data_IF_433030606975
#
_entry.id   IF_433030606975
#
_cell.length_a   1.000
_cell.length_b   1.000
_cell.length_c   1.000
_cell.angle_alpha   90.00
_cell.angle_beta   90.00
_cell.angle_gamma   90.00
#
_symmetry.space_group_name_H-M   'P 1'
#
loop_
_entity.id
_entity.type
_entity.pdbx_description
1 polymer ?
#
# COMPACT_ATOMS: atom_id res chain seq x y z
N UNK A 1 -20.28 35.20 15.01
CA UNK A 1 -19.45 34.36 14.92
C UNK A 1 -19.40 33.22 14.68
N UNK A 2 -18.13 32.97 13.66
CA UNK A 2 -18.40 31.95 12.64
C UNK A 2 -18.56 30.24 12.91
N UNK A 3 -19.46 29.59 12.33
CA UNK A 3 -19.92 28.17 12.30
C UNK A 3 -18.92 28.33 11.03
N UNK A 4 -17.60 27.70 11.61
CA UNK A 4 -16.23 26.87 10.54
C UNK A 4 -17.02 25.66 10.33
N UNK A 5 -17.94 25.31 8.74
CA UNK A 5 -18.37 24.12 8.63
C UNK A 5 -16.72 23.25 8.83
N UNK A 6 -16.47 22.72 9.50
CA UNK A 6 -15.34 21.63 9.51
C UNK A 6 -15.73 20.25 8.21
N UNK A 7 -15.83 20.90 7.38
CA UNK A 7 -15.13 19.88 6.16
C UNK A 7 -14.21 18.40 6.60
N UNK A 8 -15.23 17.83 6.36
CA UNK A 8 -14.94 16.03 6.68
C UNK A 8 -13.68 16.23 5.06
N UNK A 9 -12.77 16.60 5.35
CA UNK A 9 -11.77 16.24 4.53
C UNK A 9 -11.45 14.30 5.00
N UNK A 10 -12.30 13.61 3.96
CA UNK A 10 -11.71 12.54 3.39
C UNK A 10 -10.33 12.09 3.52
N UNK A 11 -10.01 11.98 4.75
CA UNK A 11 -8.22 11.70 4.47
C UNK A 11 -8.03 10.11 3.76
N UNK A 12 -7.27 10.88 2.33
CA UNK A 12 -6.83 10.10 1.46
C UNK A 12 -5.40 8.72 2.19
N UNK A 13 -6.17 7.42 2.36
CA UNK A 13 -5.79 6.23 2.79
C UNK A 13 -4.10 5.58 1.88
N UNK A 14 -3.64 4.78 2.08
CA UNK A 14 -1.96 4.11 1.35
C UNK A 14 -1.36 5.65 0.60
N UNK A 15 -1.20 6.53 1.55
CA UNK A 15 -0.21 7.58 1.05
C UNK A 15 1.03 7.55 2.18
N UNK A 16 2.27 7.66 2.28
CA UNK A 16 3.25 7.82 3.05
C UNK A 16 2.78 8.87 4.38
N UNK A 17 2.37 9.81 3.56
CA UNK A 17 1.93 10.90 4.91
C UNK A 17 1.08 9.82 6.22
N UNK A 18 0.04 9.51 5.60
CA UNK A 18 -0.74 8.97 6.80
C UNK A 18 0.04 7.60 7.14
N UNK A 19 0.77 7.16 6.54
CA UNK A 19 1.52 5.65 7.17
C UNK A 19 2.40 6.02 8.20
N UNK A 20 3.03 7.06 8.14
CA UNK A 20 4.04 8.33 9.24
C UNK A 20 3.17 8.61 10.40
N UNK A 21 2.32 9.09 10.01
CA UNK A 21 1.00 9.73 11.55
C UNK A 21 0.69 8.59 12.18
N UNK A 22 -0.04 6.87 11.13
CA UNK A 22 -0.36 5.91 12.22
C UNK A 22 0.70 5.10 12.80
N UNK A 23 1.82 4.85 11.85
CA UNK A 23 2.87 4.44 12.98
C UNK A 23 3.61 5.17 14.09
N UNK A 24 4.06 6.45 13.53
CA UNK A 24 4.72 6.97 14.64
C UNK A 24 3.37 7.81 15.68
N UNK A 25 2.66 8.34 15.42
CA UNK A 25 2.18 8.92 16.49
C UNK A 25 0.81 8.20 16.63
N UNK A 26 0.08 7.31 16.47
CA UNK A 26 -0.90 6.45 16.58
C UNK A 26 -0.31 5.25 17.39
N UNK A 27 1.37 4.96 16.85
CA UNK A 27 1.52 3.86 17.55
C UNK A 27 1.00 2.81 17.03
N UNK A 28 0.37 2.49 16.42
CA UNK A 28 -0.58 1.21 15.90
C UNK A 28 0.80 -0.22 15.44
N UNK A 29 0.30 -1.14 16.09
CA UNK A 29 1.91 -2.32 16.01
C UNK A 29 1.23 -2.80 14.47
N UNK A 30 0.00 -2.89 13.29
CA UNK A 30 -0.56 -3.54 12.45
C UNK A 30 -0.59 -2.52 11.26
N UNK A 31 0.56 -2.31 10.54
CA UNK A 31 -0.34 -1.49 9.27
C UNK A 31 -0.70 -2.39 8.01
N UNK A 32 -1.95 -1.70 7.54
CA UNK A 32 -3.06 -2.58 6.67
C UNK A 32 -2.32 -1.81 5.08
N UNK A 33 -2.34 -2.73 3.98
CA UNK A 33 -1.27 -1.99 2.70
C UNK A 33 -2.48 -2.79 1.51
N UNK A 34 -2.96 -2.16 0.72
CA UNK A 34 -3.57 -2.44 -0.39
C UNK A 34 -2.80 -2.47 -1.85
N UNK A 35 -1.77 -3.77 -2.01
CA UNK A 35 -0.79 -4.16 -2.92
C UNK A 35 -1.67 -4.52 -4.55
N UNK A 36 -1.12 -3.99 -4.99
CA UNK A 36 -1.50 -3.76 -6.87
C UNK A 36 0.24 -3.49 -7.34
N UNK A 37 -0.15 -4.70 -8.66
CA UNK A 37 1.31 -4.33 -9.73
C UNK A 37 0.75 -3.45 -10.73
N UNK A 38 1.82 -2.56 -10.82
CA UNK A 38 1.71 -1.54 -12.66
C UNK A 38 1.91 -2.43 -13.89
N UNK A 39 2.13 -2.34 -15.27
CA UNK A 39 2.35 -3.05 -16.21
C UNK A 39 4.19 -3.07 -16.40
N UNK A 40 4.67 -2.25 -15.76
CA UNK A 40 6.05 -2.40 -15.39
C UNK A 40 6.66 -2.79 -13.96
N UNK A 41 6.25 -3.41 -13.41
CA UNK A 41 6.17 -4.53 -12.60
C UNK A 41 6.46 -3.94 -11.36
N UNK A 42 5.98 -2.34 -11.13
CA UNK A 42 6.07 -1.93 -9.87
C UNK A 42 5.13 -2.37 -8.68
N UNK A 43 5.48 -2.44 -7.59
CA UNK A 43 3.96 -2.79 -6.32
C UNK A 43 3.64 -1.45 -5.96
N UNK A 44 2.47 -1.05 -6.14
CA UNK A 44 2.00 0.57 -5.69
C UNK A 44 1.20 0.36 -4.75
N UNK A 45 0.80 0.93 -3.98
CA UNK A 45 -0.18 0.58 -2.57
C UNK A 45 -1.63 1.85 -3.40
N UNK A 46 -2.65 1.24 -3.56
CA UNK A 46 -4.09 1.56 -3.71
C UNK A 46 -5.01 0.59 -3.21
N UNK A 47 -5.94 0.94 -2.88
CA UNK A 47 -7.28 -0.24 -2.65
C UNK A 47 -7.74 -0.23 -4.21
N UNK A 48 -8.44 0.44 -5.01
CA UNK A 48 -8.90 0.24 -6.23
C UNK A 48 -7.62 -0.21 -7.79
N UNK A 49 -8.73 -0.83 -8.00
CA UNK A 49 -7.80 -0.96 -9.81
C UNK A 49 -7.78 0.11 -10.37
N UNK A 50 -8.15 1.13 -10.24
CA UNK A 50 -8.36 2.41 -11.28
C UNK A 50 -8.25 3.83 -10.37
N UNK A 51 -7.45 4.41 -10.79
CA UNK A 51 -6.64 6.09 -10.79
C UNK A 51 -7.20 6.59 -11.49
N UNK A 52 -7.89 7.73 -11.05
CA UNK A 52 -8.36 8.88 -11.87
C UNK A 52 -8.94 8.24 -13.42
N UNK A 53 -9.74 7.11 -13.31
CA UNK A 53 -10.11 6.61 -14.99
C UNK A 53 -9.16 5.59 -15.56
N UNK A 54 -8.18 5.45 -15.05
CA UNK A 54 -7.25 4.75 -15.12
C UNK A 54 -6.66 3.26 -14.90
N UNK A 55 -6.35 2.08 -15.59
CA UNK A 55 -6.56 0.80 -14.55
C UNK A 55 -4.94 0.69 -14.30
N UNK A 56 -4.78 0.52 -12.97
CA UNK A 56 -3.26 0.01 -12.52
C UNK A 56 -2.29 -0.83 -13.44
N UNK A 57 -3.59 -1.74 -13.72
CA UNK A 57 -2.43 -3.03 -13.76
C UNK A 57 -1.64 -2.85 -15.71
N UNK A 58 -2.35 -1.57 -16.44
CA UNK A 58 -1.99 -1.60 -17.54
C UNK A 58 -1.54 -0.52 -17.86
N UNK A 59 -0.78 0.32 -16.36
CA UNK A 59 -0.18 1.58 -16.88
C UNK A 59 0.89 1.43 -16.15
N UNK A 60 2.17 2.35 -16.06
CA UNK A 60 3.46 2.47 -15.76
C UNK A 60 3.27 3.26 -14.42
N UNK A 61 4.47 3.36 -13.89
CA UNK A 61 4.27 3.80 -11.99
C UNK A 61 4.43 5.26 -12.80
N UNK A 62 5.19 5.68 -13.44
CA UNK A 62 5.03 7.41 -13.88
C UNK A 62 3.74 7.85 -14.42
N UNK A 63 3.14 7.18 -15.31
CA UNK A 63 2.03 7.61 -15.54
C UNK A 63 1.04 7.40 -14.68
N UNK A 64 1.08 6.24 -13.67
CA UNK A 64 -0.33 6.71 -12.55
C UNK A 64 0.43 7.99 -11.59
N UNK A 65 1.83 7.91 -11.27
CA UNK A 65 2.21 9.17 -10.49
C UNK A 65 2.03 9.94 -11.25
N UNK A 66 2.01 10.74 -12.14
CA UNK A 66 0.96 12.17 -12.91
C UNK A 66 -0.49 12.37 -12.89
N UNK A 67 -1.27 11.46 -12.53
CA UNK A 67 -2.33 11.35 -11.89
C UNK A 67 -2.51 11.66 -11.13
N UNK A 68 -1.74 10.81 -9.76
CA UNK A 68 -2.05 10.51 -8.65
C UNK A 68 -0.55 10.79 -7.73
N UNK A 69 -0.06 12.14 -7.57
CA UNK A 69 1.40 12.40 -7.37
C UNK A 69 1.91 11.81 -5.59
N UNK A 70 0.38 11.20 -4.97
CA UNK A 70 0.63 10.50 -4.04
C UNK A 70 1.38 9.15 -3.61
N UNK A 71 0.73 8.61 -5.24
CA UNK A 71 0.84 7.43 -5.09
C UNK A 71 2.08 6.97 -4.64
N UNK A 72 2.20 5.74 -3.81
CA UNK A 72 3.52 5.45 -3.37
C UNK A 72 3.65 3.77 -3.72
N UNK A 73 5.03 3.22 -3.51
CA UNK A 73 5.27 2.04 -4.05
C UNK A 73 5.39 1.34 -2.40
N UNK A 74 5.51 0.12 -2.55
CA UNK A 74 5.67 -0.72 -1.50
C UNK A 74 7.50 -0.59 -0.86
N UNK A 75 8.12 -0.67 -2.12
CA UNK A 75 9.61 -0.53 -1.19
C UNK A 75 9.91 1.25 -0.82
N UNK A 76 9.00 2.14 -1.25
CA UNK A 76 9.19 3.29 0.08
C UNK A 76 8.25 3.32 1.29
N UNK A 77 7.86 2.24 1.69
CA UNK A 77 6.81 2.38 2.83
C UNK A 77 8.07 1.15 3.54
N UNK A 78 8.77 0.32 2.85
CA UNK A 78 9.41 -0.49 3.41
C UNK A 78 10.61 -0.19 4.00
N UNK A 79 11.06 0.94 3.19
CA UNK A 79 12.30 1.66 3.62
C UNK A 79 12.32 2.29 4.44
N UNK A 80 10.94 3.67 5.01
CA UNK A 80 10.53 4.39 5.40
C UNK A 80 10.78 3.75 7.01
N UNK A 81 10.28 2.15 7.60
CA UNK A 81 9.54 1.94 8.07
C UNK A 81 10.63 0.69 8.56
N UNK A 82 11.35 0.57 8.38
CA UNK A 82 12.86 -0.76 7.96
C UNK A 82 13.15 -0.70 9.48
N UNK A 83 13.40 0.81 10.03
CA UNK A 83 14.04 0.80 11.69
C UNK A 83 12.75 0.15 12.55
N UNK A 84 11.57 -0.25 12.27
CA UNK A 84 10.29 -0.12 13.27
C UNK A 84 10.80 -1.64 13.27
N UNK A 85 11.31 -2.10 14.04
CA UNK A 85 10.87 -3.71 14.02
C UNK A 85 9.56 -4.06 14.88
N UNK A 86 9.20 -3.25 15.34
CA UNK A 86 7.85 -3.95 16.12
C UNK A 86 6.38 -4.10 15.13
N UNK A 87 6.90 -3.20 14.48
CA UNK A 87 5.69 -3.00 13.18
C UNK A 87 5.17 -4.61 12.54
N UNK A 88 3.73 -4.71 12.54
CA UNK A 88 3.31 -5.59 11.46
C UNK A 88 3.08 -5.46 10.24
N UNK A 89 3.05 -5.96 9.04
CA UNK A 89 2.75 -5.28 7.66
C UNK A 89 1.15 -6.58 7.28
N UNK A 90 0.08 -5.86 7.29
CA UNK A 90 -1.32 -7.01 6.76
C UNK A 90 -1.15 -6.35 5.25
N UNK A 91 -0.73 -7.66 4.45
CA UNK A 91 -0.72 -7.21 2.94
C UNK A 91 -1.96 -7.49 2.70
N UNK A 92 -3.21 -6.26 2.20
CA UNK A 92 -4.15 -6.87 1.15
C UNK A 92 -3.88 -6.90 0.14
N UNK A 93 -3.63 -8.07 -0.45
CA UNK A 93 -3.21 -8.50 -1.51
C UNK A 93 -4.69 -7.99 -2.80
N UNK A 94 -4.82 -7.45 -3.88
CA UNK A 94 -5.40 -6.43 -4.81
C UNK A 94 -5.86 -7.26 -5.99
N UNK A 95 -4.68 -7.91 -6.17
CA UNK A 95 -3.82 -8.57 -7.46
C UNK A 95 -2.80 -9.34 -7.17
N UNK A 96 -3.47 -11.13 -7.88
CA UNK A 96 -2.83 -12.22 -7.99
C UNK A 96 -1.57 -11.96 -8.57
N UNK A 97 -1.27 -11.32 -9.29
CA UNK A 97 0.50 -11.08 -10.07
C UNK A 97 1.11 -10.26 -9.42
N UNK A 98 0.84 -9.76 -8.19
CA UNK A 98 1.24 -8.90 -7.35
C UNK A 98 2.51 -9.86 -6.02
N UNK A 99 1.75 -11.25 -6.20
CA UNK A 99 2.08 -11.69 -5.20
C UNK A 99 3.94 -12.09 -4.89
N UNK A 100 4.06 -12.39 -6.10
CA UNK A 100 5.56 -13.26 -6.74
C UNK A 100 6.72 -11.83 -6.21
N UNK A 101 6.24 -10.74 -6.81
CA UNK A 101 6.99 -9.78 -6.71
C UNK A 101 6.68 -9.24 -5.04
N UNK A 102 5.87 -9.21 -4.08
CA UNK A 102 5.29 -9.39 -2.98
C UNK A 102 6.47 -9.59 -2.18
N UNK A 103 6.21 -11.27 -2.67
CA UNK A 103 7.59 -12.10 -1.81
C UNK A 103 9.19 -11.71 -1.92
N UNK A 104 9.04 -11.46 -2.82
CA UNK A 104 10.74 -11.07 -3.43
C UNK A 104 10.74 -9.93 -3.04
N UNK A 105 9.99 -8.61 -2.17
CA UNK A 105 10.00 -7.58 -1.50
C UNK A 105 10.26 -7.93 0.22
N UNK A 106 9.59 -9.16 0.35
CA UNK A 106 9.49 -9.66 2.48
C UNK A 106 10.75 -9.96 2.02
N UNK A 107 11.38 -10.74 1.31
CA UNK A 107 12.83 -11.28 1.81
C UNK A 107 13.81 -10.25 1.05
N UNK A 108 13.70 -9.29 0.58
CA UNK A 108 14.87 -7.84 0.23
C UNK A 108 15.04 -7.58 1.30
N UNK A 109 14.13 -7.13 2.28
CA UNK A 109 13.52 -5.65 3.25
C UNK A 109 13.69 -7.16 4.83
N UNK A 110 14.23 -8.81 4.64
CA UNK A 110 14.26 -9.62 5.86
C UNK A 110 13.17 -9.58 6.81
N UNK A 111 11.59 -9.02 6.13
CA UNK A 111 10.32 -9.02 7.12
C UNK A 111 9.62 -10.36 7.23
N UNK A 112 9.64 -11.30 7.16
CA UNK A 112 9.08 -12.42 7.00
C UNK A 112 8.06 -12.71 8.15
N UNK A 113 9.26 -12.46 9.20
CA UNK A 113 8.10 -12.69 10.51
C UNK A 113 7.26 -11.65 10.76
N UNK A 114 6.72 -10.67 10.44
CA UNK A 114 6.45 -9.46 10.02
C UNK A 114 5.10 -8.86 9.01
N UNK A 115 5.03 -10.16 8.51
CA UNK A 115 3.74 -10.35 7.82
C UNK A 115 2.98 -11.16 7.44
N UNK A 116 1.58 -10.61 7.54
CA UNK A 116 0.16 -11.36 7.27
C UNK A 116 -0.20 -10.96 6.09
N UNK A 117 -0.50 -11.80 5.42
CA UNK A 117 -0.84 -11.90 4.15
C UNK A 117 -2.93 -11.76 4.27
N UNK A 118 -3.38 -10.94 3.72
CA UNK A 118 -5.02 -10.90 3.12
C UNK A 118 -5.14 -11.36 1.79
N UNK A 119 -6.22 -11.37 1.31
CA UNK A 119 -6.59 -10.91 -0.12
C UNK A 119 -8.31 -11.12 0.10
N UNK A 120 -9.13 -10.68 -0.25
CA UNK A 120 -10.37 -10.40 -0.44
C UNK A 120 -11.13 -11.14 -1.72
N UNK A 121 -10.02 -11.56 -2.70
CA UNK A 121 -10.35 -12.81 -3.78
C UNK A 121 -10.17 -13.92 -3.55
N UNK A 122 -10.92 -14.89 -3.18
CA UNK A 122 -11.31 -16.56 -2.60
C UNK A 122 -10.01 -17.02 -3.58
N UNK A 123 -9.73 -16.84 -4.85
CA UNK A 123 -8.47 -17.61 -5.69
C UNK A 123 -7.18 -17.18 -5.44
N UNK A 124 -6.97 -16.15 -4.86
CA UNK A 124 -5.59 -15.77 -4.34
C UNK A 124 -5.10 -16.38 -3.05
N UNK A 125 -5.74 -16.63 -1.87
CA UNK A 125 -5.92 -17.22 -0.46
C UNK A 125 -5.18 -18.77 -1.36
N UNK A 126 -5.53 -19.17 -2.41
CA UNK A 126 -5.28 -20.99 -3.02
C UNK A 126 -4.06 -20.81 -3.70
N UNK A 127 -3.55 -19.79 -3.90
CA UNK A 127 -2.02 -19.55 -4.62
C UNK A 127 -1.19 -19.21 -3.91
N UNK A 128 -1.20 -19.01 -2.42
CA UNK A 128 -0.63 -18.45 -1.26
C UNK A 128 -0.18 -19.89 -0.79
#
# INVERSE_FOLDING_TARGET
MDHMEVDDIEEKINTLETYCRVVNEARTDILEIDIRKTVDEHLVLNHDGIINGVNVNESTLEQLQKLDPQLITLDQVLSEFQSTSSLVYFFDMKDIKAILLTLGAIKQYNIENHVIFGAGDRTINKEL
#
